data_IF_724065812059
#
_entry.id   IF_724065812059
#
_cell.length_a   1.000
_cell.length_b   1.000
_cell.length_c   1.000
_cell.angle_alpha   90.00
_cell.angle_beta   90.00
_cell.angle_gamma   90.00
#
_symmetry.space_group_name_H-M   'P 1'
#
loop_
_entity.id
_entity.type
_entity.pdbx_description
1 polymer ?
#
# COMPACT_ATOMS: atom_id res chain seq x y z
N UNK A 1 -26.80 -7.58 -9.53
CA UNK A 1 -25.63 -7.44 -9.75
C UNK A 1 -24.89 -7.23 -8.36
N UNK A 2 -23.85 -7.84 -8.25
CA UNK A 2 -22.77 -7.29 -7.40
C UNK A 2 -22.11 -6.24 -7.32
N UNK A 3 -22.07 -5.82 -5.75
CA UNK A 3 -21.11 -4.57 -5.61
C UNK A 3 -19.93 -5.05 -5.62
N UNK A 4 -19.32 -3.88 -6.34
CA UNK A 4 -17.50 -3.86 -5.78
C UNK A 4 -16.77 -3.86 -4.59
N UNK A 5 -16.26 -4.84 -3.95
CA UNK A 5 -16.20 -4.95 -2.54
C UNK A 5 -14.69 -4.90 -2.58
N UNK A 6 -13.96 -4.02 -1.74
CA UNK A 6 -12.25 -4.52 -1.57
C UNK A 6 -12.68 -5.60 -0.37
N UNK A 7 -11.09 -5.73 -0.29
CA UNK A 7 -11.03 -6.41 0.99
C UNK A 7 -9.78 -6.18 2.40
N UNK A 8 -9.91 -6.69 3.33
CA UNK A 8 -9.12 -6.29 4.41
C UNK A 8 -7.49 -6.56 3.82
N UNK A 9 -6.67 -5.79 4.54
CA UNK A 9 -5.03 -5.84 4.50
C UNK A 9 -4.95 -6.04 5.31
N UNK A 10 -3.77 -6.05 5.98
CA UNK A 10 -2.87 -5.48 6.77
C UNK A 10 -1.71 -4.43 6.51
N UNK A 11 -1.90 -3.26 7.22
CA UNK A 11 -0.61 -1.98 7.07
C UNK A 11 0.57 -2.41 7.99
N UNK A 12 1.43 -2.70 8.02
CA UNK A 12 2.52 -2.48 8.96
C UNK A 12 3.28 -1.21 8.95
N UNK A 13 3.07 -0.57 10.10
CA UNK A 13 3.72 0.67 10.34
C UNK A 13 5.09 0.60 11.41
N UNK A 14 6.05 1.26 10.74
CA UNK A 14 7.73 1.05 11.98
C UNK A 14 7.10 2.33 13.16
N UNK A 15 6.93 1.62 14.04
CA UNK A 15 7.52 3.19 15.11
C UNK A 15 8.82 2.72 15.80
N UNK A 16 9.18 3.93 16.42
CA UNK A 16 10.89 3.99 17.05
C UNK A 16 10.12 3.80 18.46
N UNK A 17 10.08 2.50 19.47
CA UNK A 17 10.29 2.38 20.62
C UNK A 17 11.51 2.92 21.52
N UNK A 18 12.14 3.70 21.45
CA UNK A 18 13.47 4.47 21.95
C UNK A 18 14.88 3.86 21.52
N UNK A 19 15.63 4.06 21.98
CA UNK A 19 17.18 3.89 21.62
C UNK A 19 17.73 2.95 22.26
N UNK A 20 18.95 1.85 21.80
CA UNK A 20 19.46 0.96 22.72
C UNK A 20 20.81 1.68 23.21
N UNK A 21 20.99 0.90 24.18
CA UNK A 21 22.71 1.05 24.57
C UNK A 21 24.02 2.01 24.06
N UNK A 22 23.67 1.74 22.64
CA UNK A 22 24.63 2.79 21.96
C UNK A 22 24.00 3.76 21.10
N UNK A 23 22.75 4.32 21.28
CA UNK A 23 21.78 5.38 20.78
C UNK A 23 21.54 4.97 19.48
N UNK A 24 21.18 3.43 19.04
CA UNK A 24 20.81 3.44 17.61
C UNK A 24 19.26 3.32 17.95
N UNK A 25 18.10 3.59 17.25
CA UNK A 25 16.97 3.75 16.94
C UNK A 25 16.35 2.27 17.04
N UNK A 26 15.80 2.03 17.99
CA UNK A 26 14.64 0.98 18.66
C UNK A 26 13.36 0.95 17.70
N UNK A 27 12.86 -0.22 16.43
CA UNK A 27 12.14 0.04 16.05
C UNK A 27 10.86 -1.56 16.27
N UNK A 28 9.84 -1.19 16.08
CA UNK A 28 8.82 -2.14 16.62
C UNK A 28 7.50 -1.80 15.30
N UNK A 29 6.96 -3.01 14.87
CA UNK A 29 6.46 -3.29 13.60
C UNK A 29 5.02 -3.34 14.57
N UNK A 30 3.96 -2.41 14.02
CA UNK A 30 2.65 -2.46 14.37
C UNK A 30 1.68 -2.76 12.92
N UNK A 31 0.60 -3.92 13.25
CA UNK A 31 0.10 -4.10 12.04
C UNK A 31 -1.32 -3.53 12.64
N UNK A 32 -1.65 -2.49 11.20
CA UNK A 32 -3.17 -2.27 11.11
C UNK A 32 -3.78 -2.82 10.11
N UNK A 33 -5.09 -3.30 10.43
CA UNK A 33 -6.25 -4.07 9.26
C UNK A 33 -6.37 -2.55 8.74
N UNK A 34 -6.62 -3.07 7.15
CA UNK A 34 -7.23 -1.65 6.60
C UNK A 34 -8.30 -2.48 5.98
N UNK A 35 -9.59 -2.32 6.37
CA UNK A 35 -11.27 -2.37 5.53
C UNK A 35 -10.97 -2.21 4.03
N UNK A 36 -11.55 -2.76 3.06
CA UNK A 36 -12.20 -2.25 1.47
C UNK A 36 -11.05 -2.14 0.91
N UNK A 37 -9.98 -2.32 0.67
CA UNK A 37 -8.61 -2.24 0.20
C UNK A 37 -9.20 -3.02 -1.80
N UNK A 38 -9.18 -2.12 -2.83
CA UNK A 38 -9.53 -3.20 -3.85
C UNK A 38 -7.75 -3.04 -4.58
N UNK A 39 -7.86 -4.50 -4.81
CA UNK A 39 -6.72 -4.96 -5.23
C UNK A 39 -6.82 -5.39 -6.53
N UNK A 40 -6.32 -4.71 -7.63
CA UNK A 40 -6.08 -4.62 -8.99
C UNK A 40 -4.86 -5.20 -9.89
N UNK A 41 -4.82 -5.79 -10.31
CA UNK A 41 -3.66 -6.65 -11.32
C UNK A 41 -3.28 -5.59 -12.26
N UNK A 42 -2.08 -5.25 -12.72
CA UNK A 42 -1.37 -4.65 -13.34
C UNK A 42 -1.43 -5.18 -14.48
N UNK A 43 -1.52 -4.34 -15.61
CA UNK A 43 -1.39 -4.80 -17.31
C UNK A 43 0.27 -5.26 -17.17
N UNK A 44 0.62 -5.84 -18.58
CA UNK A 44 1.81 -6.25 -18.26
C UNK A 44 2.67 -4.76 -19.14
N UNK A 45 2.01 -4.08 -19.58
CA UNK A 45 1.87 -2.63 -20.02
C UNK A 45 2.92 -1.51 -19.13
N UNK A 46 1.78 -1.98 -17.99
CA UNK A 46 2.27 -1.07 -16.81
C UNK A 46 3.32 -1.55 -16.14
N UNK A 47 3.41 -3.05 -15.88
CA UNK A 47 4.47 -3.46 -15.45
C UNK A 47 5.95 -3.30 -16.04
N UNK A 48 6.09 -3.09 -17.36
CA UNK A 48 6.93 -2.92 -17.75
C UNK A 48 7.45 -1.19 -17.75
N UNK A 49 6.52 -0.56 -17.96
CA UNK A 49 6.73 1.06 -17.58
C UNK A 49 7.27 1.27 -16.27
N UNK A 50 6.81 0.90 -15.13
CA UNK A 50 7.19 0.63 -14.16
C UNK A 50 8.06 0.35 -13.53
N UNK A 51 9.11 -0.96 -14.23
CA UNK A 51 10.08 -1.31 -14.40
C UNK A 51 11.35 -0.49 -15.33
N UNK A 52 11.05 0.06 -16.04
CA UNK A 52 11.85 1.09 -17.35
C UNK A 52 12.17 2.14 -16.06
N UNK A 53 11.14 2.85 -15.48
CA UNK A 53 11.38 4.20 -14.51
C UNK A 53 11.62 4.42 -13.50
N UNK A 54 11.24 2.93 -12.44
CA UNK A 54 12.05 3.09 -10.95
C UNK A 54 12.68 1.48 -11.14
N UNK A 55 13.10 1.18 -11.39
CA UNK A 55 13.77 -0.20 -11.44
C UNK A 55 12.80 -1.63 -10.53
N UNK A 56 11.23 -1.25 -9.80
CA UNK A 56 10.42 -1.95 -9.57
C UNK A 56 9.70 -3.21 -9.92
N UNK A 57 9.57 -4.16 -9.51
CA UNK A 57 8.85 -5.55 -10.41
C UNK A 57 7.07 -5.04 -9.97
N UNK A 58 6.50 -4.26 -9.84
CA UNK A 58 5.38 -4.00 -9.38
C UNK A 58 4.30 -5.19 -10.12
N UNK A 59 3.31 -5.55 -8.97
CA UNK A 59 2.44 -6.78 -9.49
C UNK A 59 1.09 -6.11 -9.24
N UNK A 60 0.33 -5.46 -8.23
CA UNK A 60 -0.68 -4.70 -8.09
C UNK A 60 -0.56 -3.27 -7.59
N UNK A 61 -1.58 -2.64 -7.91
CA UNK A 61 -1.94 -1.40 -7.51
C UNK A 61 -3.32 -1.60 -6.27
N UNK A 62 -3.21 -1.19 -5.11
CA UNK A 62 -3.99 -0.90 -3.94
C UNK A 62 -4.79 0.14 -4.44
N UNK A 63 -6.10 0.16 -4.13
CA UNK A 63 -7.20 1.44 -4.31
C UNK A 63 -7.60 1.65 -2.83
N UNK A 64 -7.55 2.44 -2.02
CA UNK A 64 -7.56 2.60 -0.93
C UNK A 64 -8.82 3.55 -0.59
N UNK A 65 -10.18 3.35 0.36
CA UNK A 65 -11.12 3.89 0.92
C UNK A 65 -10.72 5.24 1.38
N UNK A 66 -11.91 6.27 0.67
CA UNK A 66 -11.89 7.40 1.06
C UNK A 66 -11.62 7.79 2.34
N UNK A 67 -11.44 8.82 3.09
CA UNK A 67 -11.12 8.56 4.52
C UNK A 67 -9.98 8.66 4.96
N UNK A 68 -9.00 7.67 4.33
CA UNK A 68 -7.84 7.02 5.13
C UNK A 68 -6.58 7.99 5.43
N UNK A 69 -6.41 7.98 6.10
CA UNK A 69 -5.24 8.98 6.78
C UNK A 69 -3.43 8.46 6.91
N UNK A 70 -3.88 6.92 6.74
CA UNK A 70 -2.67 6.25 6.95
C UNK A 70 -1.57 6.64 6.04
N UNK A 71 -0.01 6.28 6.36
CA UNK A 71 1.16 6.66 5.78
C UNK A 71 1.25 5.29 4.83
N UNK A 72 1.13 5.83 3.44
CA UNK A 72 1.61 4.17 2.30
C UNK A 72 3.11 4.44 2.23
N UNK A 73 3.70 5.33 2.23
CA UNK A 73 5.34 5.43 1.84
C UNK A 73 6.28 4.79 2.81
N UNK A 74 6.44 3.80 1.34
CA UNK A 74 7.39 2.73 1.66
C UNK A 74 6.81 1.61 2.89
N UNK A 75 6.12 1.24 2.87
CA UNK A 75 5.20 0.47 3.83
C UNK A 75 5.05 -1.35 3.65
N UNK A 76 5.69 -1.97 4.15
CA UNK A 76 4.82 -3.57 3.96
C UNK A 76 3.25 -3.36 4.49
N UNK A 77 2.91 -4.52 3.55
CA UNK A 77 1.56 -4.92 3.59
C UNK A 77 1.47 -6.39 3.12
N UNK A 78 0.35 -6.70 3.94
CA UNK A 78 0.11 -7.92 3.89
C UNK A 78 -1.32 -8.16 3.29
N UNK A 79 -1.93 -9.25 2.22
CA UNK A 79 -3.03 -9.69 2.05
C UNK A 79 -2.72 -11.20 1.25
N UNK A 80 -3.89 -11.78 1.42
CA UNK A 80 -4.15 -13.38 0.66
C UNK A 80 -2.84 -13.89 1.26
N UNK A 81 -2.37 -13.77 2.52
CA UNK A 81 -1.35 -15.11 2.89
C UNK A 81 0.54 -14.11 2.25
N UNK A 82 0.38 -13.40 1.17
CA UNK A 82 1.78 -12.94 0.58
C UNK A 82 1.86 -11.61 1.65
N UNK A 83 3.43 -11.28 1.70
CA UNK A 83 3.75 -10.07 1.76
C UNK A 83 4.07 -9.07 0.37
N UNK A 84 4.20 -7.64 0.90
CA UNK A 84 3.86 -6.93 -0.29
C UNK A 84 4.70 -5.49 0.14
N UNK A 85 5.48 -5.13 -0.75
CA UNK A 85 5.98 -3.82 -0.55
C UNK A 85 5.67 -2.31 -1.18
N UNK A 86 4.85 -1.29 -0.38
CA UNK A 86 4.60 -0.58 -1.59
C UNK A 86 5.59 0.77 -2.19
N UNK A 87 5.27 1.06 -3.09
CA UNK A 87 6.13 1.06 -4.26
C UNK A 87 6.17 3.12 -4.39
N UNK A 88 6.54 3.82 -4.30
CA UNK A 88 6.46 5.17 -4.47
C UNK A 88 5.64 5.95 -3.77
N UNK A 89 5.00 6.99 -4.11
CA UNK A 89 3.90 8.00 -3.28
C UNK A 89 2.60 7.63 -3.94
N UNK A 90 1.30 7.63 -2.59
CA UNK A 90 0.04 7.40 -3.29
C UNK A 90 -0.21 8.31 -3.90
N UNK A 91 -1.12 8.34 -5.16
CA UNK A 91 -1.74 9.48 -5.88
C UNK A 91 -3.40 9.40 -5.11
N UNK A 92 -3.58 10.58 -4.76
CA UNK A 92 -4.51 10.58 -3.73
C UNK A 92 -5.26 11.37 -5.17
N UNK A 93 -6.84 11.53 -5.56
CA UNK A 93 -7.59 11.99 -6.35
C UNK A 93 -8.96 12.75 -5.04
N UNK A 94 -8.66 14.34 -5.52
CA UNK A 94 -9.71 14.88 -4.83
C UNK A 94 -11.30 14.14 -4.67
N UNK A 95 -11.43 14.00 -3.19
CA UNK A 95 -12.68 13.16 -3.52
C UNK A 95 -14.08 13.50 -3.64
N UNK A 96 -14.40 14.11 -3.53
CA UNK A 96 -15.62 14.34 -3.96
C UNK A 96 -15.77 14.93 -5.56
N UNK A 97 -14.72 14.76 -6.12
CA UNK A 97 -14.44 14.86 -7.64
C UNK A 97 -14.42 13.30 -8.68
N UNK A 98 -14.72 12.40 -7.20
CA UNK A 98 -14.43 10.74 -7.31
C UNK A 98 -16.09 10.53 -6.96
N UNK A 99 -16.74 9.81 -7.47
CA UNK A 99 -18.15 9.04 -7.73
C UNK A 99 -17.49 7.23 -6.69
N UNK A 100 -16.41 7.33 -6.89
CA UNK A 100 -16.44 5.77 -6.20
C UNK A 100 -15.77 5.96 -4.78
N UNK A 101 -15.78 4.81 -4.28
CA UNK A 101 -15.22 4.65 -2.52
C UNK A 101 -13.96 4.97 -2.39
N UNK A 102 -12.88 4.72 -3.04
CA UNK A 102 -11.85 4.74 -3.61
C UNK A 102 -11.09 5.54 -4.06
N UNK A 103 -10.10 6.65 -3.20
CA UNK A 103 -9.63 8.12 -3.92
C UNK A 103 -8.10 8.08 -3.82
N UNK A 104 -7.75 7.02 -3.35
CA UNK A 104 -6.15 6.52 -3.28
C UNK A 104 -5.26 5.36 -3.95
N UNK A 105 -4.40 5.83 -4.85
CA UNK A 105 -3.85 4.33 -5.22
C UNK A 105 -2.29 4.16 -4.75
N UNK A 106 -1.75 3.44 -5.31
CA UNK A 106 -0.12 3.04 -4.72
C UNK A 106 0.02 1.95 -5.40
N UNK A 107 1.08 1.37 -5.99
CA UNK A 107 1.71 0.20 -6.71
C UNK A 107 2.01 -0.46 -5.73
N UNK A 108 2.32 -1.77 -5.14
CA UNK A 108 3.25 -2.55 -4.73
C UNK A 108 3.66 -3.66 -5.44
N UNK A 109 5.30 -4.13 -4.69
CA UNK A 109 6.28 -5.35 -5.24
C UNK A 109 6.26 -6.32 -4.11
N UNK A 110 6.15 -7.26 -4.39
CA UNK A 110 6.47 -8.49 -3.93
C UNK A 110 7.85 -8.27 -2.73
N UNK A 111 7.72 -8.35 -1.34
CA UNK A 111 8.43 -8.65 -0.50
C UNK A 111 8.96 -9.47 -0.28
N UNK A 112 10.67 -9.23 -0.33
CA UNK A 112 11.97 -10.26 -0.29
C UNK A 112 12.76 -9.83 0.96
#
# INVERSE_FOLDING_TARGET
MGLIRGIPITLWTKTQQGTDPFGAPIWTETAKEIDNVLIRPLSEEDKATELNLTGKKVVYELCIPKGNADEWTDRKVTFDGEDFRTVGIPTELIGFMVPLSWNKKIKVERYE
#
